data_IF_995809144833
#
_entry.id   IF_995809144833
#
_cell.length_a   1.000
_cell.length_b   1.000
_cell.length_c   1.000
_cell.angle_alpha   90.00
_cell.angle_beta   90.00
_cell.angle_gamma   90.00
#
_symmetry.space_group_name_H-M   'P 1'
#
loop_
_entity.id
_entity.type
_entity.pdbx_description
1 polymer ?
#
# COMPACT_ATOMS: atom_id res chain seq x y z
N UNK A 1 -2.55 -74.76 14.93
CA UNK A 1 -2.76 -74.90 13.63
C UNK A 1 -3.92 -74.29 13.00
N UNK A 2 -3.47 -72.78 11.86
CA UNK A 2 -4.13 -72.51 11.37
C UNK A 2 -5.68 -72.31 11.19
N UNK A 3 -6.86 -71.27 10.55
CA UNK A 3 -6.79 -70.17 10.29
C UNK A 3 -7.46 -69.75 9.33
N UNK A 4 -7.88 -68.47 9.31
CA UNK A 4 -8.58 -67.99 8.45
C UNK A 4 -10.27 -67.67 8.65
N UNK A 5 -11.58 -66.68 8.45
CA UNK A 5 -11.32 -65.53 7.87
C UNK A 5 -12.37 -64.72 8.24
N UNK A 6 -12.12 -63.15 7.85
CA UNK A 6 -13.37 -62.64 6.99
C UNK A 6 -14.83 -62.23 7.91
N UNK A 7 -15.49 -60.99 8.09
CA UNK A 7 -15.23 -59.71 7.09
C UNK A 7 -16.24 -58.65 8.01
N UNK A 8 -15.63 -57.72 7.72
CA UNK A 8 -16.12 -55.89 7.76
C UNK A 8 -16.98 -56.00 8.72
N UNK A 9 -17.00 -54.34 8.95
CA UNK A 9 -17.72 -53.08 8.94
C UNK A 9 -17.11 -51.99 9.69
N UNK A 10 -17.29 -50.58 8.88
CA UNK A 10 -17.60 -49.39 9.30
C UNK A 10 -16.05 -48.81 10.64
N UNK A 11 -16.05 -47.57 10.36
CA UNK A 11 -16.46 -46.31 8.95
C UNK A 11 -15.28 -45.19 8.67
N UNK A 12 -15.33 -44.47 8.11
CA UNK A 12 -15.00 -43.08 7.62
C UNK A 12 -15.00 -42.43 8.60
N UNK A 13 -13.76 -41.59 9.15
CA UNK A 13 -14.00 -40.14 9.09
C UNK A 13 -13.01 -39.54 8.62
N UNK A 14 -13.10 -38.77 7.84
CA UNK A 14 -11.99 -37.62 6.84
C UNK A 14 -11.48 -36.80 7.83
N UNK A 15 -9.86 -36.56 8.33
CA UNK A 15 -9.46 -35.53 8.92
C UNK A 15 -8.95 -34.87 7.73
N UNK A 16 -9.67 -33.76 7.40
CA UNK A 16 -9.47 -32.79 6.34
C UNK A 16 -8.09 -31.55 7.57
N UNK A 17 -6.98 -31.78 7.50
CA UNK A 17 -6.27 -30.55 8.00
C UNK A 17 -6.04 -29.61 7.08
N UNK A 18 -6.33 -28.94 6.50
CA UNK A 18 -6.55 -27.45 6.13
C UNK A 18 -5.33 -26.89 6.54
N UNK A 19 -4.03 -27.58 6.04
CA UNK A 19 -2.77 -26.74 6.16
C UNK A 19 -2.33 -25.72 5.28
N UNK A 20 -3.47 -24.76 5.53
CA UNK A 20 -4.08 -23.10 4.86
C UNK A 20 -2.87 -22.35 5.97
N UNK A 21 -1.73 -22.09 5.92
CA UNK A 21 -0.69 -20.78 6.11
C UNK A 21 0.18 -20.99 4.80
N UNK A 22 0.03 -19.99 4.58
CA UNK A 22 0.53 -19.45 3.10
C UNK A 22 1.42 -18.27 4.13
N UNK A 23 2.35 -18.34 4.57
CA UNK A 23 2.66 -16.82 4.66
C UNK A 23 2.69 -15.69 3.41
N UNK A 24 2.46 -15.41 2.86
CA UNK A 24 2.00 -14.17 1.84
C UNK A 24 3.29 -13.51 2.72
N UNK A 25 4.35 -13.12 2.96
CA UNK A 25 5.61 -12.29 2.61
C UNK A 25 4.72 -11.57 1.91
N UNK A 26 4.33 -10.05 1.78
CA UNK A 26 4.65 -9.56 1.08
C UNK A 26 5.99 -9.11 1.03
N UNK A 27 6.47 -9.21 -0.21
CA UNK A 27 7.51 -8.90 -0.80
C UNK A 27 7.59 -7.44 -0.93
N UNK A 28 7.64 -6.61 0.17
CA UNK A 28 7.44 -5.37 0.39
C UNK A 28 8.67 -5.10 -1.54
N UNK A 29 8.11 -4.32 -2.43
CA UNK A 29 9.26 -3.73 -3.91
C UNK A 29 9.97 -3.42 -3.01
N UNK A 30 11.07 -3.85 -2.50
CA UNK A 30 12.58 -2.79 -2.20
C UNK A 30 13.18 -2.17 -2.65
N UNK A 31 12.41 -1.96 -4.08
CA UNK A 31 13.62 -1.33 -5.07
C UNK A 31 12.27 0.92 -4.56
N UNK A 32 11.41 0.78 -4.22
CA UNK A 32 10.91 1.69 -4.07
C UNK A 32 11.33 2.80 -2.99
N UNK A 33 11.64 3.95 -3.34
CA UNK A 33 12.68 5.03 -2.40
C UNK A 33 11.13 6.18 -2.05
N UNK A 34 11.07 6.62 -1.05
CA UNK A 34 10.63 8.17 -0.97
C UNK A 34 11.81 8.70 0.20
N UNK A 35 11.15 10.06 -0.59
CA UNK A 35 12.46 11.39 0.29
C UNK A 35 11.47 11.96 0.85
N UNK A 36 11.61 11.97 2.33
CA UNK A 36 10.81 12.46 3.27
C UNK A 36 11.80 13.82 3.94
N UNK A 37 11.59 15.25 3.40
CA UNK A 37 12.22 16.08 3.61
C UNK A 37 13.41 16.27 2.81
N UNK A 38 14.48 16.03 3.53
CA UNK A 38 15.90 15.53 2.70
C UNK A 38 16.50 14.28 2.99
N UNK A 39 15.98 13.22 3.42
CA UNK A 39 16.14 11.82 4.09
C UNK A 39 15.55 11.04 2.68
N UNK A 40 16.47 10.19 2.04
CA UNK A 40 15.71 9.20 1.17
C UNK A 40 15.86 7.62 2.21
N UNK A 41 14.41 6.93 1.80
CA UNK A 41 14.39 5.86 2.66
C UNK A 41 13.31 4.78 1.84
N UNK A 42 13.43 3.71 2.08
CA UNK A 42 12.45 2.28 1.61
C UNK A 42 10.81 2.73 2.23
N UNK A 43 10.58 2.40 1.12
CA UNK A 43 8.82 2.86 1.50
C UNK A 43 8.21 1.66 0.55
N UNK A 44 6.86 1.10 0.66
CA UNK A 44 5.84 0.92 -0.32
C UNK A 44 4.70 1.83 -0.17
N UNK A 45 4.57 1.90 -1.94
CA UNK A 45 3.09 2.96 -2.10
C UNK A 45 2.14 2.11 -2.44
N UNK A 46 0.73 2.09 -1.91
CA UNK A 46 -0.41 1.52 -2.33
C UNK A 46 -1.19 2.87 -2.47
N UNK A 47 -1.78 2.90 -4.24
CA UNK A 47 -2.71 3.90 -4.62
C UNK A 47 -4.23 3.37 -4.93
N UNK A 48 -4.90 3.21 -4.45
CA UNK A 48 -6.23 2.56 -4.80
C UNK A 48 -7.52 3.77 -4.49
N UNK A 49 -7.84 3.49 -5.69
CA UNK A 49 -9.27 4.79 -5.98
C UNK A 49 -8.79 5.79 -5.84
N UNK A 50 -9.25 6.67 -4.51
CA UNK A 50 -9.16 7.65 -3.65
C UNK A 50 -8.49 7.57 -2.50
N UNK A 51 -7.74 6.42 -2.59
CA UNK A 51 -6.71 6.30 -0.84
C UNK A 51 -5.56 5.96 -1.44
N UNK A 52 -4.40 6.60 -0.70
CA UNK A 52 -3.09 6.13 -1.11
C UNK A 52 -2.52 5.91 0.49
N UNK A 53 -1.62 4.76 0.67
CA UNK A 53 -1.06 4.21 1.40
C UNK A 53 0.06 3.87 1.33
N UNK A 54 0.75 4.86 2.29
CA UNK A 54 2.24 4.55 2.37
C UNK A 54 2.94 3.73 3.71
N UNK A 55 3.62 2.79 3.34
CA UNK A 55 4.20 2.35 4.72
C UNK A 55 5.77 2.57 4.33
N UNK A 56 6.46 3.27 5.45
CA UNK A 56 7.87 3.95 5.47
C UNK A 56 8.99 2.54 6.53
N UNK A 57 10.00 2.65 5.97
CA UNK A 57 11.22 1.49 6.42
C UNK A 57 11.43 1.68 7.78
N UNK A 58 10.65 2.74 8.86
CA UNK A 58 10.87 2.61 9.85
C UNK A 58 9.40 2.51 10.76
N UNK A 59 8.56 1.86 9.68
CA UNK A 59 7.19 1.24 10.22
C UNK A 59 6.31 2.51 10.13
N UNK A 60 6.59 3.06 10.16
CA UNK A 60 4.81 4.31 10.22
C UNK A 60 4.66 4.22 8.82
N UNK A 61 3.46 4.09 9.01
CA UNK A 61 2.04 4.00 8.13
C UNK A 61 1.43 5.35 7.44
N UNK A 62 1.08 6.11 7.11
CA UNK A 62 0.51 6.99 6.19
C UNK A 62 -0.55 6.69 5.53
N UNK A 63 -1.69 7.26 5.79
CA UNK A 63 -3.09 6.62 5.27
C UNK A 63 -3.62 8.04 4.76
N UNK A 64 -3.75 8.40 3.48
CA UNK A 64 -3.81 9.65 2.84
C UNK A 64 -5.32 9.38 1.76
N UNK A 65 -6.77 10.02 2.41
CA UNK A 65 -7.95 9.94 1.32
C UNK A 65 -7.96 11.05 0.47
N UNK A 66 -8.44 11.25 -0.60
CA UNK A 66 -8.75 12.33 -1.50
C UNK A 66 -9.79 13.00 -1.02
N UNK A 67 -9.87 14.69 -1.04
CA UNK A 67 -11.18 15.41 -0.47
C UNK A 67 -11.26 16.25 -1.91
N UNK A 68 -12.03 15.75 -2.48
CA UNK A 68 -12.92 16.47 -3.71
C UNK A 68 -12.38 15.97 -5.03
N UNK A 69 -12.58 17.00 -5.74
CA UNK A 69 -11.77 16.87 -7.33
C UNK A 69 -10.33 17.34 -7.72
N UNK A 70 -9.91 16.50 -8.65
CA UNK A 70 -8.71 17.26 -9.33
C UNK A 70 -8.93 18.18 -9.93
N UNK A 71 -7.90 19.61 -9.59
CA UNK A 71 -7.45 20.40 -10.37
C UNK A 71 -6.23 19.77 -10.79
N UNK A 72 -6.58 20.73 -12.63
CA UNK A 72 -5.53 20.03 -13.67
C UNK A 72 -5.38 21.36 -13.97
N UNK A 73 -3.87 21.78 -14.28
CA UNK A 73 -3.40 23.02 -14.54
C UNK A 73 -2.20 22.57 -15.68
N UNK A 74 -2.38 22.96 -17.51
CA UNK A 74 -1.10 23.13 -17.67
C UNK A 74 -0.66 24.06 -18.26
N UNK A 75 0.84 24.23 -18.25
CA UNK A 75 1.49 25.09 -18.67
C UNK A 75 2.79 25.30 -18.84
N UNK A 76 3.31 25.61 -20.10
CA UNK A 76 4.27 25.60 -21.22
C UNK A 76 4.87 24.59 -21.13
N UNK A 77 3.75 23.33 -21.50
CA UNK A 77 3.89 21.86 -21.54
C UNK A 77 4.33 21.40 -20.13
N UNK A 78 4.05 21.75 -19.27
CA UNK A 78 4.23 20.81 -17.99
C UNK A 78 2.48 20.50 -17.26
N UNK A 79 2.08 19.21 -17.50
CA UNK A 79 1.24 19.09 -16.80
C UNK A 79 1.07 18.90 -15.06
N UNK A 80 0.12 19.58 -14.51
CA UNK A 80 -0.07 19.64 -12.65
C UNK A 80 -1.52 18.85 -12.45
N UNK A 81 -1.30 17.86 -11.86
CA UNK A 81 -2.88 17.23 -11.27
C UNK A 81 -2.53 17.61 -9.93
N UNK A 82 -3.54 18.13 -9.35
CA UNK A 82 -3.27 18.61 -7.55
C UNK A 82 -4.44 18.25 -6.91
N UNK A 83 -4.61 17.22 -5.88
CA UNK A 83 -6.20 17.29 -5.09
C UNK A 83 -5.80 17.66 -3.38
N UNK A 84 -6.98 17.69 -2.88
CA UNK A 84 -6.60 18.36 -1.23
C UNK A 84 -6.61 16.21 -0.74
N UNK A 85 -6.38 16.64 0.47
CA UNK A 85 -6.03 14.67 0.91
C UNK A 85 -6.14 15.23 2.62
N UNK A 86 -7.30 14.11 3.17
CA UNK A 86 -6.61 13.86 4.64
C UNK A 86 -5.93 12.92 4.45
N UNK A 87 -4.58 13.20 5.80
CA UNK A 87 -3.81 12.48 5.59
C UNK A 87 -3.89 11.59 7.23
N UNK A 88 -4.20 10.38 7.75
CA UNK A 88 -3.86 9.71 8.85
C UNK A 88 -2.54 9.42 9.06
N UNK A 89 -2.08 9.90 10.34
CA UNK A 89 -0.84 10.06 10.49
C UNK A 89 -0.35 8.89 11.90
N UNK A 90 -1.14 8.30 12.04
CA UNK A 90 -1.44 6.93 13.23
C UNK A 90 -2.34 7.92 14.33
N UNK A 91 -1.83 8.99 15.16
CA UNK A 91 -2.27 9.49 16.26
C UNK A 91 -3.03 10.80 15.84
N UNK A 92 -2.70 11.59 15.11
CA UNK A 92 -2.92 12.83 14.08
C UNK A 92 -3.69 12.88 12.67
N UNK A 93 -4.13 13.82 12.52
CA UNK A 93 -4.82 13.90 11.58
C UNK A 93 -4.35 15.05 10.75
N UNK A 94 -3.72 15.32 9.14
CA UNK A 94 -3.19 16.25 8.71
C UNK A 94 -4.37 16.52 7.23
N UNK A 95 -4.53 17.60 6.99
CA UNK A 95 -4.76 18.22 5.28
C UNK A 95 -3.56 18.46 4.61
N UNK A 96 -3.64 18.41 3.85
CA UNK A 96 -2.75 18.60 2.78
C UNK A 96 -3.15 18.32 1.24
N UNK A 97 -1.84 18.41 0.33
CA UNK A 97 -1.94 18.38 -0.86
C UNK A 97 -1.21 16.97 -1.75
N UNK A 98 -1.60 16.49 -2.66
CA UNK A 98 -0.92 15.47 -3.22
C UNK A 98 -1.25 16.59 -4.73
N UNK A 99 -0.08 16.49 -5.17
CA UNK A 99 0.60 17.15 -6.32
C UNK A 99 0.87 15.99 -7.40
N UNK A 100 0.86 15.79 -8.65
CA UNK A 100 1.47 14.80 -9.84
C UNK A 100 1.71 15.82 -10.98
N UNK A 101 3.02 15.83 -10.92
CA UNK A 101 3.69 16.65 -12.05
C UNK A 101 4.51 15.74 -12.96
N UNK A 102 4.39 16.11 -14.68
CA UNK A 102 4.94 15.84 -15.79
C UNK A 102 6.22 15.24 -15.69
N UNK A 103 6.97 16.77 -15.10
CA UNK A 103 8.42 16.57 -14.78
C UNK A 103 8.64 16.26 -13.49
N UNK A 104 8.06 16.83 -11.94
CA UNK A 104 9.32 16.63 -10.95
C UNK A 104 7.88 15.10 -10.16
N UNK A 105 7.59 14.54 -10.80
CA UNK A 105 6.97 13.08 -10.20
C UNK A 105 5.88 13.77 -9.12
N UNK A 106 5.48 12.83 -7.87
CA UNK A 106 4.61 12.72 -7.47
C UNK A 106 4.74 13.36 -6.16
N UNK A 107 4.07 14.15 -5.28
CA UNK A 107 4.36 14.79 -4.11
C UNK A 107 3.33 14.62 -3.35
N UNK A 108 3.04 14.40 -1.74
CA UNK A 108 2.62 14.65 -0.90
C UNK A 108 2.89 15.44 0.09
N UNK A 109 1.83 16.96 0.35
CA UNK A 109 3.06 17.84 1.33
C UNK A 109 1.70 18.29 1.86
N UNK A 110 2.26 18.47 3.12
CA UNK A 110 1.28 18.96 4.56
C UNK A 110 2.22 19.72 5.59
N UNK A 111 1.83 20.72 6.18
CA UNK A 111 2.64 22.14 6.61
C UNK A 111 3.68 21.87 7.79
N UNK A 112 3.57 20.96 7.88
CA UNK A 112 5.03 20.04 8.71
C UNK A 112 6.31 19.09 7.41
N UNK A 113 5.70 18.36 6.58
CA UNK A 113 6.64 17.33 5.74
C UNK A 113 5.89 17.36 3.78
N UNK A 114 7.03 17.07 3.38
CA UNK A 114 7.01 16.72 1.90
C UNK A 114 6.99 15.35 1.88
N UNK A 115 6.17 14.33 1.26
CA UNK A 115 7.08 13.34 0.54
C UNK A 115 7.42 13.08 -0.37
N UNK A 116 8.35 13.07 -1.64
CA UNK A 116 8.07 12.93 -2.87
C UNK A 116 8.06 11.52 -2.52
N UNK A 117 6.78 10.68 -3.55
CA UNK A 117 6.59 9.52 -3.83
C UNK A 117 7.25 8.86 -5.02
N UNK A 118 7.66 7.58 -5.19
CA UNK A 118 7.79 7.35 -6.94
C UNK A 118 7.07 7.27 -8.03
N UNK A 119 7.21 7.07 -9.78
CA UNK A 119 5.85 7.30 -9.87
C UNK A 119 4.77 6.38 -9.86
N UNK A 120 3.47 6.77 -9.27
CA UNK A 120 2.38 6.19 -9.31
C UNK A 120 1.88 6.15 -10.55
N UNK A 121 1.35 4.42 -11.03
CA UNK A 121 0.97 3.72 -11.95
C UNK A 121 -0.14 3.87 -11.61
N UNK A 122 -1.15 4.12 -12.92
CA UNK A 122 -2.59 4.40 -12.85
C UNK A 122 -3.29 3.04 -12.57
#
# INVERSE_FOLDING_TARGET
MLSRTSKALIGLSASWILALAWPFAATADTSMRCVIGSEQQACSVLWQDDALEIQLEDGRQLHARRLGRWSTTTRDGVSIKQCNMRINLGDDVVYGLLTRSSITGTTLTWPRLQIELPDLKP
#
